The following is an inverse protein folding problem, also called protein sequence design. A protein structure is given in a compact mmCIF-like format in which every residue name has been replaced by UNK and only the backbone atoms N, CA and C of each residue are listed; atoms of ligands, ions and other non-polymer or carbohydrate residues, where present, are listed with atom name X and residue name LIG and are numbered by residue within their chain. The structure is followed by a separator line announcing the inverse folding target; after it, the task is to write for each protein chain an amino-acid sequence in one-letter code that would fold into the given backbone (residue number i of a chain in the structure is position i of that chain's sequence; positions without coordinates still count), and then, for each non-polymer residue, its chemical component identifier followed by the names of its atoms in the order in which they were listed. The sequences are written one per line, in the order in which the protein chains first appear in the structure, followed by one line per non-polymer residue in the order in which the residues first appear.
data_IF_573792915644
#
_entry.id   IF_573792915644
#
_cell.length_a   1.000
_cell.length_b   1.000
_cell.length_c   1.000
_cell.angle_alpha   90.00
_cell.angle_beta   90.00
_cell.angle_gamma   90.00
#
_symmetry.space_group_name_H-M   'P 1'
#
loop_
_entity.id
_entity.type
_entity.pdbx_description
1 polymer ?
#
# COMPACT_ATOMS: atom_id res chain seq x y z
N UNK A 1 6.53 -7.49 -8.65
CA UNK A 1 6.66 -6.39 -9.46
C UNK A 1 6.57 -6.58 -10.77
N UNK A 2 6.12 -7.35 -12.02
CA UNK A 2 5.41 -8.06 -12.67
C UNK A 2 3.74 -7.03 -12.89
N UNK A 3 3.29 -7.49 -11.72
CA UNK A 3 1.49 -6.95 -12.21
C UNK A 3 1.85 -5.49 -11.71
N UNK A 4 2.77 -4.49 -10.73
CA UNK A 4 2.46 -3.48 -10.74
C UNK A 4 3.11 -2.89 -12.17
N UNK A 5 4.12 -3.38 -12.65
CA UNK A 5 4.59 -2.74 -13.68
C UNK A 5 3.64 -2.67 -14.97
N UNK A 6 2.77 -4.04 -15.02
CA UNK A 6 1.59 -3.96 -16.02
C UNK A 6 0.57 -2.94 -15.58
N UNK A 7 0.34 -2.76 -14.45
CA UNK A 7 -0.78 -1.95 -14.16
C UNK A 7 -0.55 -0.76 -14.03
N UNK A 8 1.09 -0.05 -13.76
CA UNK A 8 0.89 0.78 -14.38
C UNK A 8 1.36 1.23 -15.83
N UNK A 9 1.50 0.46 -16.53
CA UNK A 9 1.78 0.37 -18.01
C UNK A 9 0.39 0.90 -18.59
N UNK A 10 -0.79 -0.23 -18.76
CA UNK A 10 -1.50 0.00 -18.89
C UNK A 10 -2.64 1.34 -18.10
N UNK A 11 -2.59 1.59 -16.59
CA UNK A 11 -2.99 3.15 -16.21
C UNK A 11 -2.76 4.43 -17.10
N UNK A 12 -1.23 3.85 -17.33
CA UNK A 12 -0.53 5.31 -17.92
C UNK A 12 -1.75 5.43 -19.26
N UNK A 13 -1.14 4.41 -20.49
CA UNK A 13 -1.91 4.31 -21.60
C UNK A 13 -3.78 5.09 -21.60
N UNK A 14 -4.08 4.07 -20.18
CA UNK A 14 -5.28 4.69 -20.62
C UNK A 14 -6.08 6.00 -20.22
N UNK A 15 -4.83 6.54 -19.35
CA UNK A 15 -5.36 8.11 -19.00
C UNK A 15 -5.27 9.16 -20.67
N UNK A 16 -4.45 8.64 -21.66
CA UNK A 16 -4.47 9.51 -22.69
C UNK A 16 -6.20 9.52 -23.11
N UNK A 17 -6.98 8.63 -23.30
CA UNK A 17 -8.41 8.12 -23.50
C UNK A 17 -9.22 8.84 -22.47
N UNK A 18 -9.99 9.30 -23.29
CA UNK A 18 -11.56 9.71 -22.72
C UNK A 18 -12.24 8.60 -21.71
N UNK A 19 -12.81 9.42 -20.75
CA UNK A 19 -13.26 8.64 -19.40
C UNK A 19 -14.33 7.34 -20.14
N UNK A 20 -14.73 6.97 -20.87
CA UNK A 20 -15.70 6.77 -21.53
C UNK A 20 -15.33 5.58 -22.66
N UNK A 21 -13.88 5.36 -22.60
CA UNK A 21 -13.20 4.44 -23.46
C UNK A 21 -11.95 3.77 -22.61
N UNK A 22 -11.98 4.50 -21.84
CA UNK A 22 -10.92 3.65 -20.22
C UNK A 22 -12.06 2.17 -20.07
N UNK A 23 -11.02 0.91 -20.33
CA UNK A 23 -11.70 0.02 -20.07
C UNK A 23 -10.99 -1.26 -18.77
N UNK A 24 -9.79 -0.80 -18.71
CA UNK A 24 -8.97 -1.32 -17.32
C UNK A 24 -9.90 -1.02 -15.88
N UNK A 25 -9.57 0.47 -16.17
CA UNK A 25 -10.76 0.80 -15.09
C UNK A 25 -11.29 1.79 -15.37
N UNK A 26 -11.91 1.86 -15.63
CA UNK A 26 -13.17 2.98 -15.98
C UNK A 26 -13.65 3.37 -14.45
N UNK A 27 -14.68 4.32 -14.56
CA UNK A 27 -15.21 5.51 -13.87
C UNK A 27 -16.00 4.68 -12.73
N UNK A 28 -15.61 4.77 -11.26
CA UNK A 28 -16.52 4.02 -10.86
C UNK A 28 -16.10 2.43 -10.34
N UNK A 29 -15.02 2.21 -11.46
CA UNK A 29 -14.46 1.11 -10.54
C UNK A 29 -13.67 0.99 -9.47
N UNK A 30 -12.93 1.61 -8.97
CA UNK A 30 -12.39 1.74 -7.84
C UNK A 30 -13.17 2.36 -6.42
N UNK A 31 -12.64 1.96 -5.44
CA UNK A 31 -12.97 2.81 -4.20
C UNK A 31 -12.65 4.34 -4.45
N UNK A 32 -13.86 5.54 -3.66
CA UNK A 32 -13.56 6.68 -4.19
C UNK A 32 -13.75 7.36 -2.52
N UNK A 33 -12.99 8.45 -2.11
CA UNK A 33 -13.24 8.87 -1.15
C UNK A 33 -14.20 10.15 -1.41
N UNK A 34 -14.87 10.40 -0.48
CA UNK A 34 -16.12 11.39 -0.93
C UNK A 34 -15.52 12.79 0.37
N UNK A 35 -16.21 13.94 -0.04
CA UNK A 35 -15.78 15.11 0.85
C UNK A 35 -15.88 14.89 2.64
N UNK A 36 -17.27 14.30 2.69
CA UNK A 36 -17.34 13.83 3.72
C UNK A 36 -16.91 12.81 4.94
N UNK A 37 -15.75 12.54 3.82
CA UNK A 37 -15.25 11.24 4.96
C UNK A 37 -15.64 9.93 4.50
N UNK A 38 -16.64 9.70 3.77
CA UNK A 38 -17.18 8.88 3.73
C UNK A 38 -16.12 7.89 2.39
N UNK A 39 -16.91 6.60 2.43
CA UNK A 39 -16.62 5.94 0.83
C UNK A 39 -17.13 5.56 0.07
N UNK A 40 -17.50 5.91 -1.15
CA UNK A 40 -18.27 5.57 -1.84
C UNK A 40 -17.71 4.11 -2.82
N UNK A 41 -17.86 2.52 -2.29
CA UNK A 41 -17.70 1.49 -2.88
C UNK A 41 -17.47 1.55 -4.70
N UNK A 42 -16.64 0.91 -4.86
CA UNK A 42 -16.51 0.83 -6.35
C UNK A 42 -16.83 -0.39 -6.96
N UNK A 43 -17.38 -0.06 -8.07
CA UNK A 43 -18.61 -2.09 -9.12
C UNK A 43 -17.01 -2.42 -8.70
N UNK A 44 -16.20 -3.08 -8.50
CA UNK A 44 -15.17 -4.31 -8.41
C UNK A 44 -15.53 -5.27 -7.53
N UNK A 45 -16.31 -4.26 -6.71
CA UNK A 45 -16.96 -5.39 -5.64
C UNK A 45 -18.27 -6.29 -6.14
N UNK A 46 -18.52 -5.90 -7.07
CA UNK A 46 -20.28 -6.08 -7.73
C UNK A 46 -19.84 -7.83 -8.66
N UNK A 47 -18.07 -7.58 -8.97
CA UNK A 47 -17.53 -9.03 -9.73
C UNK A 47 -17.72 -10.24 -8.57
N UNK A 48 -18.55 -11.26 -8.74
CA UNK A 48 -18.89 -12.38 -7.83
C UNK A 48 -17.77 -12.87 -8.12
N UNK A 49 -16.47 -13.01 -8.46
CA UNK A 49 -15.37 -13.37 -9.07
C UNK A 49 -13.67 -13.48 -8.44
N UNK A 50 -13.96 -12.77 -7.95
CA UNK A 50 -12.15 -13.12 -6.95
C UNK A 50 -12.52 -14.57 -5.88
N UNK A 51 -12.08 -15.39 -6.87
CA UNK A 51 -11.68 -16.44 -6.17
C UNK A 51 -10.48 -16.98 -5.87
N UNK A 52 -10.82 -17.45 -4.39
CA UNK A 52 -9.32 -17.78 -3.68
C UNK A 52 -8.30 -18.95 -5.10
N UNK A 53 -7.37 -17.54 -5.24
CA UNK A 53 -6.13 -18.50 -5.80
C UNK A 53 -5.16 -18.80 -5.13
N UNK A 54 -5.80 -20.56 -4.72
CA UNK A 54 -5.41 -21.13 -4.00
C UNK A 54 -3.76 -20.76 -3.93
N UNK A 55 -3.14 -21.54 -3.10
CA UNK A 55 -1.44 -21.11 -2.67
C UNK A 55 -0.49 -21.59 -4.29
N UNK A 56 -0.31 -20.42 -4.75
CA UNK A 56 0.57 -20.17 -5.76
C UNK A 56 1.79 -19.86 -5.63
N UNK A 57 2.51 -20.98 -5.61
CA UNK A 57 4.01 -21.35 -5.61
C UNK A 57 4.34 -21.02 -3.92
N UNK A 58 5.47 -21.22 -3.41
CA UNK A 58 6.16 -21.13 -2.57
C UNK A 58 6.51 -19.04 -2.74
N UNK A 59 6.11 -18.95 -1.18
CA UNK A 59 6.44 -17.18 -0.73
C UNK A 59 7.38 -16.95 -0.51
N UNK A 60 8.46 -17.77 -1.64
CA UNK A 60 10.07 -17.44 -1.44
C UNK A 60 10.64 -15.87 -2.31
N UNK A 61 9.93 -14.81 -1.29
CA UNK A 61 10.63 -13.80 -2.36
C UNK A 61 12.42 -14.07 -2.75
N UNK A 62 12.89 -13.12 -3.98
CA UNK A 62 13.68 -13.56 -4.69
C UNK A 62 15.05 -12.87 -3.23
N UNK A 63 16.26 -13.64 -3.49
CA UNK A 63 17.56 -13.61 -2.71
C UNK A 63 17.65 -12.00 -2.82
N UNK A 64 17.05 -11.32 -4.29
CA UNK A 64 17.81 -9.28 -4.52
C UNK A 64 16.24 -8.94 -3.53
N UNK A 65 15.06 -9.27 -3.75
CA UNK A 65 14.51 -8.47 -2.62
C UNK A 65 14.47 -8.95 -1.54
N UNK A 66 15.09 -10.21 -0.62
CA UNK A 66 14.97 -10.31 0.83
C UNK A 66 16.22 -9.20 0.93
N UNK A 67 17.67 -8.87 0.27
CA UNK A 67 18.68 -8.28 0.35
C UNK A 67 17.96 -6.75 0.48
N UNK A 68 17.39 -6.36 -0.32
CA UNK A 68 16.96 -4.77 -0.18
C UNK A 68 15.70 -4.45 0.65
N UNK A 69 15.12 -5.70 1.13
CA UNK A 69 14.42 -5.23 2.57
C UNK A 69 15.22 -5.13 3.65
N UNK A 70 16.18 -6.05 3.68
CA UNK A 70 16.86 -5.88 5.22
C UNK A 70 17.88 -5.18 5.00
N UNK A 71 18.25 -4.67 4.08
CA UNK A 71 19.33 -3.08 3.50
C UNK A 71 18.21 -1.48 3.66
N UNK A 72 16.83 -1.64 3.39
CA UNK A 72 16.03 -0.56 3.75
C UNK A 72 15.81 -0.85 5.05
N UNK A 73 15.52 -2.01 5.88
CA UNK A 73 15.35 -1.87 7.38
C UNK A 73 16.57 -2.07 7.88
N UNK A 74 17.72 -1.82 7.97
CA UNK A 74 18.58 -1.51 8.24
C UNK A 74 18.97 -0.08 8.39
N UNK A 75 18.54 0.65 7.32
CA UNK A 75 18.85 1.71 7.06
C UNK A 75 18.07 2.98 7.47
N UNK A 76 16.76 2.72 7.85
CA UNK A 76 15.60 3.50 8.55
C UNK A 76 15.65 3.37 10.04
N UNK A 77 16.51 2.11 10.38
CA UNK A 77 16.63 1.96 11.88
C UNK A 77 18.36 2.92 12.14
N UNK A 78 18.65 3.49 11.15
CA UNK A 78 20.32 3.37 10.98
C UNK A 78 19.89 5.25 11.62
N UNK A 79 21.03 5.82 12.29
CA UNK A 79 21.19 7.23 12.93
C UNK A 79 21.00 8.18 11.10
N UNK A 80 21.12 7.89 10.67
CA UNK A 80 21.31 8.53 9.13
C UNK A 80 19.54 8.55 8.59
N UNK A 81 19.44 7.35 8.75
CA UNK A 81 17.61 7.10 8.11
C UNK A 81 16.31 6.95 8.85
N UNK A 82 16.48 7.18 10.60
CA UNK A 82 15.70 7.65 11.28
C UNK A 82 15.25 8.52 11.45
N UNK A 83 13.79 9.20 11.79
CA UNK A 83 13.41 10.41 11.73
C UNK A 83 12.74 10.22 13.29
N UNK A 84 12.29 11.84 14.35
CA UNK A 84 12.17 11.93 15.22
C UNK A 84 10.90 11.35 15.71
N UNK A 85 10.24 11.41 14.83
CA UNK A 85 8.49 11.15 14.48
C UNK A 85 8.25 9.66 15.00
N UNK A 86 9.04 9.00 13.86
CA UNK A 86 8.89 7.60 14.08
C UNK A 86 8.94 6.54 15.46
N UNK A 87 9.19 7.17 16.35
CA UNK A 87 9.46 6.53 17.58
C UNK A 87 8.31 7.34 18.04
N UNK A 88 7.61 8.20 18.27
CA UNK A 88 6.27 8.74 18.20
C UNK A 88 5.00 7.98 18.07
N UNK A 89 5.23 7.54 16.92
CA UNK A 89 4.04 6.56 15.85
C UNK A 89 4.37 5.43 16.21
N UNK A 90 5.28 4.72 16.56
CA UNK A 90 5.37 3.46 17.12
C UNK A 90 4.97 3.60 18.40
N UNK A 91 5.26 4.19 19.26
CA UNK A 91 4.49 4.07 20.61
C UNK A 91 3.00 4.74 21.30
N UNK A 92 2.98 5.46 20.40
CA UNK A 92 1.43 6.14 20.32
C UNK A 92 0.47 4.90 20.74
N UNK A 93 0.09 4.83 21.80
CA UNK A 93 -0.63 3.79 22.79
C UNK A 93 -0.23 2.97 23.37
N UNK A 94 1.49 2.76 23.63
CA UNK A 94 2.10 2.04 24.35
C UNK A 94 2.44 2.09 25.65
N UNK A 95 2.93 3.18 26.03
CA UNK A 95 3.16 3.90 27.04
C UNK A 95 2.07 4.36 28.35
N UNK A 96 1.86 3.48 28.78
CA UNK A 96 1.03 3.91 30.32
C UNK A 96 1.36 5.34 30.78
N UNK A 97 0.19 5.97 31.26
CA UNK A 97 0.50 7.38 31.69
C UNK A 97 1.03 7.65 32.88
N UNK A 98 2.15 6.67 33.57
CA UNK A 98 2.78 7.13 34.60
C UNK A 98 4.80 6.56 34.06
N UNK A 99 5.50 7.29 33.46
CA UNK A 99 6.71 7.67 33.83
C UNK A 99 6.80 9.33 34.00
N UNK A 100 6.43 9.80 34.14
CA UNK A 100 6.65 11.44 34.62
C UNK A 100 8.38 11.06 35.09
N UNK A 101 8.72 11.57 34.37
CA UNK A 101 10.45 11.56 35.17
C UNK A 101 10.68 12.81 35.84
N UNK A 102 10.71 12.93 36.79
CA UNK A 102 11.24 14.05 37.64
C UNK A 102 12.55 14.09 37.77
N UNK A 103 13.23 15.42 37.65
CA UNK A 103 14.35 15.79 37.01
C UNK A 103 15.24 15.27 37.73
#
# INVERSE_FOLDING_TARGET
MACVALHNFIQGEEETLPENQRKYCPAGYTDAELPDGTVRPGSWRELAGLKSVRRTGANNSSLSAMNNRNLLRDYVNSAEGSVSWQLNHVLEGAVPSSFCYNP
#
